data_IF_748010731571
#
_entry.id   IF_748010731571
#
_cell.length_a   1.000
_cell.length_b   1.000
_cell.length_c   1.000
_cell.angle_alpha   90.00
_cell.angle_beta   90.00
_cell.angle_gamma   90.00
#
_symmetry.space_group_name_H-M   'P 1'
#
loop_
_entity.id
_entity.type
_entity.pdbx_description
1 polymer ?
#
# COMPACT_ATOMS: atom_id res chain seq x y z
N UNK A 1 -18.90 82.35 -29.38
CA UNK A 1 -18.18 81.94 -30.37
C UNK A 1 -17.24 80.79 -30.22
N UNK A 2 -17.74 79.56 -30.04
CA UNK A 2 -16.87 78.08 -29.74
C UNK A 2 -16.64 77.85 -27.97
N UNK A 3 -17.48 77.66 -27.37
CA UNK A 3 -17.15 76.68 -25.96
C UNK A 3 -17.45 75.27 -26.56
N UNK A 4 -16.53 74.52 -26.57
CA UNK A 4 -16.92 73.05 -27.16
C UNK A 4 -17.58 72.03 -26.00
N UNK A 5 -18.30 72.10 -26.07
CA UNK A 5 -19.01 70.54 -25.23
C UNK A 5 -18.02 69.12 -25.20
N UNK A 6 -17.28 68.62 -24.09
CA UNK A 6 -16.75 67.75 -23.72
C UNK A 6 -18.26 66.28 -23.30
N UNK A 7 -18.13 65.44 -24.47
CA UNK A 7 -19.05 64.42 -24.62
C UNK A 7 -18.40 63.62 -23.31
N UNK A 8 -19.45 62.96 -22.45
CA UNK A 8 -18.76 62.21 -21.77
C UNK A 8 -18.06 60.53 -21.94
N UNK A 9 -17.26 59.79 -22.14
CA UNK A 9 -16.55 58.81 -22.71
C UNK A 9 -17.67 58.00 -21.77
N UNK A 10 -18.22 56.90 -21.93
CA UNK A 10 -18.92 55.76 -21.78
C UNK A 10 -18.23 54.80 -21.81
N UNK A 11 -17.21 54.61 -20.70
CA UNK A 11 -16.39 53.36 -20.92
C UNK A 11 -17.45 52.04 -20.35
N UNK A 12 -17.27 51.32 -21.19
CA UNK A 12 -17.89 49.71 -21.70
C UNK A 12 -17.15 49.51 -20.48
N UNK A 13 -17.19 49.24 -19.50
CA UNK A 13 -16.66 48.19 -18.82
C UNK A 13 -16.76 47.18 -19.11
N UNK A 14 -16.16 45.98 -19.98
CA UNK A 14 -16.66 44.67 -20.31
C UNK A 14 -16.92 44.10 -19.39
N UNK A 15 -18.46 42.94 -19.03
CA UNK A 15 -19.13 42.40 -18.31
C UNK A 15 -17.92 41.47 -18.08
N UNK A 16 -16.55 41.03 -18.19
CA UNK A 16 -16.14 39.85 -17.77
C UNK A 16 -15.10 40.13 -16.32
N UNK A 17 -15.77 40.43 -15.08
CA UNK A 17 -15.18 40.87 -14.14
C UNK A 17 -15.80 40.39 -12.76
N UNK A 18 -16.71 39.48 -13.03
CA UNK A 18 -18.03 38.76 -11.86
C UNK A 18 -18.20 37.20 -12.27
N UNK A 19 -16.88 36.81 -12.39
CA UNK A 19 -16.70 34.90 -12.78
C UNK A 19 -15.32 34.29 -12.01
N UNK A 20 -14.74 35.36 -10.77
CA UNK A 20 -13.68 34.77 -10.70
C UNK A 20 -13.90 34.44 -8.54
N UNK A 21 -14.75 33.95 -8.32
CA UNK A 21 -14.61 34.13 -7.31
C UNK A 21 -15.44 32.69 -7.06
N UNK A 22 -14.90 31.12 -7.20
CA UNK A 22 -14.71 29.72 -6.92
C UNK A 22 -14.23 29.10 -7.52
N UNK A 23 -13.43 28.17 -6.55
CA UNK A 23 -12.93 27.28 -6.82
C UNK A 23 -11.20 27.56 -7.21
N UNK A 24 -10.56 28.14 -6.57
CA UNK A 24 -9.24 27.99 -5.81
C UNK A 24 -9.82 26.98 -3.92
N UNK A 25 -10.45 25.88 -4.47
CA UNK A 25 -10.72 25.31 -3.17
C UNK A 25 -10.21 24.00 -2.58
N UNK A 26 -8.91 23.18 -3.60
CA UNK A 26 -8.75 22.20 -3.48
C UNK A 26 -8.20 21.21 -2.82
N UNK A 27 -7.08 22.25 -2.55
CA UNK A 27 -5.98 20.81 -1.39
C UNK A 27 -6.13 21.95 0.13
N UNK A 28 -5.63 23.54 -0.21
CA UNK A 28 -5.25 23.72 1.05
C UNK A 28 -6.67 23.65 2.02
N UNK A 29 -7.99 24.40 0.95
CA UNK A 29 -9.31 23.97 2.42
C UNK A 29 -9.16 22.49 2.51
N UNK A 30 -8.75 21.57 1.91
CA UNK A 30 -9.11 20.32 2.40
C UNK A 30 -8.02 20.55 4.24
N UNK A 31 -6.97 20.41 3.67
CA UNK A 31 -5.81 20.61 4.79
C UNK A 31 -6.48 21.57 5.73
N UNK A 32 -6.51 22.50 5.28
CA UNK A 32 -7.75 23.45 6.85
C UNK A 32 -8.79 23.10 7.27
N UNK A 33 -9.26 22.32 6.37
CA UNK A 33 -10.67 21.98 7.25
C UNK A 33 -10.44 21.11 8.56
N UNK A 34 -9.44 19.68 7.69
CA UNK A 34 -8.88 19.13 9.11
C UNK A 34 -8.40 19.94 10.38
N UNK A 35 -7.57 20.44 9.90
CA UNK A 35 -6.95 20.96 11.10
C UNK A 35 -7.61 21.89 12.37
N UNK A 36 -8.49 22.43 11.35
CA UNK A 36 -9.51 23.22 12.05
C UNK A 36 -10.74 21.97 12.85
N UNK A 37 -10.98 21.00 12.75
CA UNK A 37 -11.66 20.03 13.25
C UNK A 37 -11.23 19.45 15.06
N UNK A 38 -11.46 20.19 15.54
CA UNK A 38 -11.29 19.32 17.00
C UNK A 38 -11.02 17.91 17.27
N UNK A 39 -12.35 17.30 16.50
CA UNK A 39 -12.21 16.37 16.37
C UNK A 39 -11.60 15.10 15.31
N UNK A 40 -10.71 15.98 14.71
CA UNK A 40 -10.01 15.53 13.60
C UNK A 40 -8.86 14.22 14.30
N UNK A 41 -8.33 14.58 15.29
CA UNK A 41 -7.23 13.46 16.08
C UNK A 41 -6.01 12.80 14.65
N UNK A 42 -5.79 13.40 13.67
CA UNK A 42 -4.51 13.47 12.96
C UNK A 42 -4.26 15.21 12.41
N UNK A 43 -3.36 15.04 11.57
CA UNK A 43 -2.85 16.42 11.18
C UNK A 43 -2.95 16.22 9.89
N UNK A 44 -2.83 17.02 9.23
CA UNK A 44 -2.86 17.23 7.17
C UNK A 44 -2.03 17.96 7.12
N UNK A 45 -1.09 17.86 6.30
CA UNK A 45 -0.51 18.81 5.53
C UNK A 45 -0.52 18.90 3.96
N UNK A 46 0.13 19.60 3.01
CA UNK A 46 0.18 19.80 1.86
C UNK A 46 1.43 18.64 1.59
N UNK A 47 1.30 17.40 0.71
CA UNK A 47 1.96 16.47 0.42
C UNK A 47 2.57 17.30 -0.88
N UNK A 48 3.98 16.96 -0.78
CA UNK A 48 4.62 17.44 -2.22
C UNK A 48 4.71 16.38 -3.33
N UNK A 49 4.16 14.92 -2.91
CA UNK A 49 4.03 13.93 -4.03
C UNK A 49 2.62 14.11 -4.30
N UNK A 50 1.55 15.15 -3.76
CA UNK A 50 0.21 15.05 -5.06
C UNK A 50 0.14 16.59 -5.22
N UNK A 51 0.96 17.72 -4.85
CA UNK A 51 0.50 18.92 -5.12
C UNK A 51 0.32 19.26 -6.31
N UNK A 52 1.21 18.53 -7.14
CA UNK A 52 1.08 18.83 -8.57
C UNK A 52 0.33 17.82 -9.81
N UNK A 53 -0.40 16.43 -8.76
CA UNK A 53 -1.43 15.71 -9.32
C UNK A 53 -2.86 15.79 -9.42
N UNK A 54 -2.97 15.83 -10.76
CA UNK A 54 -4.96 15.54 -11.01
C UNK A 54 -5.24 14.71 -10.27
N UNK A 55 -6.67 14.75 -9.98
CA UNK A 55 -7.38 13.31 -9.02
C UNK A 55 -7.22 12.38 -10.65
N UNK A 56 -7.12 12.50 -11.53
CA UNK A 56 -7.08 10.45 -12.51
C UNK A 56 -5.44 10.20 -12.17
N UNK A 57 -4.46 11.17 -11.94
CA UNK A 57 -3.35 10.34 -11.52
C UNK A 57 -3.44 10.06 -10.14
N UNK A 58 -3.88 10.61 -9.01
CA UNK A 58 -4.11 10.39 -7.52
C UNK A 58 -4.90 9.01 -7.75
N UNK A 59 -6.04 8.98 -8.12
CA UNK A 59 -6.75 7.33 -8.56
C UNK A 59 -6.27 6.30 -9.34
N UNK A 60 -5.12 6.93 -9.41
CA UNK A 60 -4.36 5.79 -10.75
C UNK A 60 -3.68 4.77 -9.64
N UNK A 61 -2.90 5.44 -8.56
CA UNK A 61 -2.12 4.89 -7.79
C UNK A 61 -3.31 4.31 -6.51
N UNK A 62 -4.90 4.24 -6.52
CA UNK A 62 -5.52 3.54 -5.81
C UNK A 62 -5.82 2.19 -6.85
N UNK A 63 -5.16 0.85 -6.42
CA UNK A 63 -4.96 -0.25 -7.55
C UNK A 63 -5.68 -0.96 -7.00
N UNK A 64 -6.90 -1.19 -5.70
CA UNK A 64 -7.40 -2.20 -5.50
C UNK A 64 -9.04 -1.90 -6.20
N UNK A 65 -8.86 -3.36 -7.16
CA UNK A 65 -10.28 -3.08 -7.73
C UNK A 65 -11.36 -4.32 -6.81
N UNK A 66 -12.71 -3.95 -7.03
CA UNK A 66 -13.80 -3.97 -6.17
C UNK A 66 -14.17 -5.86 -6.92
N UNK A 67 -13.82 -6.62 -5.94
CA UNK A 67 -14.33 -7.97 -6.41
C UNK A 67 -15.58 -8.18 -6.84
N UNK A 68 -15.35 -8.92 -7.94
CA UNK A 68 -17.03 -9.17 -8.94
C UNK A 68 -18.09 -10.05 -7.54
N UNK A 69 -19.43 -9.52 -7.78
CA UNK A 69 -19.69 -10.76 -6.27
C UNK A 69 -20.33 -11.82 -6.78
N UNK A 70 -20.09 -12.32 -7.65
CA UNK A 70 -20.22 -13.63 -8.59
C UNK A 70 -19.26 -14.66 -8.17
N UNK A 71 -17.84 -14.09 -8.29
CA UNK A 71 -16.70 -14.84 -7.43
C UNK A 71 -16.54 -15.09 -6.14
N UNK A 72 -17.23 -15.58 -5.56
CA UNK A 72 -17.56 -15.50 -4.07
C UNK A 72 -16.50 -16.85 -3.83
N UNK A 73 -15.61 -17.00 -4.46
CA UNK A 73 -14.59 -18.11 -3.97
C UNK A 73 -13.97 -17.44 -2.69
N UNK A 74 -14.76 -18.61 -1.71
CA UNK A 74 -14.29 -18.18 -0.40
C UNK A 74 -12.83 -18.76 0.39
N UNK A 75 -12.12 -17.85 0.12
CA UNK A 75 -10.83 -18.06 0.79
C UNK A 75 -11.29 -18.76 2.08
N UNK A 76 -10.50 -19.81 2.67
CA UNK A 76 -10.43 -19.90 4.17
C UNK A 76 -10.71 -19.13 5.32
N UNK A 77 -11.48 -18.64 6.05
CA UNK A 77 -11.35 -17.73 7.26
C UNK A 77 -10.64 -18.02 8.16
N UNK A 78 -9.71 -17.44 8.58
CA UNK A 78 -9.07 -17.73 10.04
C UNK A 78 -10.03 -16.47 11.36
N UNK A 79 -10.18 -17.34 12.37
CA UNK A 79 -10.79 -17.17 13.09
C UNK A 79 -10.17 -17.37 14.48
N UNK A 80 -9.91 -16.33 15.84
CA UNK A 80 -9.14 -16.84 16.84
C UNK A 80 -9.79 -16.21 18.11
N UNK A 81 -9.44 -17.63 19.21
CA UNK A 81 -10.64 -17.09 20.07
C UNK A 81 -10.03 -16.14 20.71
N UNK A 82 -11.34 -15.02 21.37
CA UNK A 82 -11.25 -14.63 22.02
C UNK A 82 -10.36 -14.22 23.67
N UNK A 83 -9.78 -15.60 24.53
CA UNK A 83 -9.64 -15.67 25.41
C UNK A 83 -7.67 -15.33 25.40
N UNK A 84 -7.47 -15.64 23.93
CA UNK A 84 -6.30 -15.00 23.63
C UNK A 84 -5.23 -13.60 24.33
N UNK A 85 -4.78 -13.82 25.44
CA UNK A 85 -4.92 -12.19 25.91
C UNK A 85 -3.23 -11.56 24.71
N UNK A 86 -3.47 -10.27 24.51
CA UNK A 86 -2.42 -9.71 23.76
C UNK A 86 -2.21 -7.98 24.26
N UNK A 87 -1.01 -8.10 23.83
CA UNK A 87 -0.53 -6.59 24.78
C UNK A 87 -1.07 -5.64 23.92
N UNK A 88 -1.12 -4.40 24.44
CA UNK A 88 -1.75 -3.46 24.33
C UNK A 88 -1.41 -2.35 23.30
N UNK A 89 -0.15 -2.43 22.47
CA UNK A 89 0.59 -2.15 22.28
C UNK A 89 1.65 -3.39 21.13
N UNK A 90 1.51 -3.34 20.00
CA UNK A 90 2.24 -4.05 19.23
C UNK A 90 2.89 -3.60 17.86
N UNK A 91 4.11 -3.52 17.14
CA UNK A 91 4.74 -3.07 16.34
C UNK A 91 6.21 -4.47 15.94
N UNK A 92 5.71 -4.83 14.63
CA UNK A 92 5.90 -6.46 13.97
C UNK A 92 7.61 -5.89 14.00
N UNK A 93 8.27 -4.70 14.01
CA UNK A 93 9.68 -4.03 13.53
C UNK A 93 10.25 -4.16 14.97
N UNK A 94 9.96 -3.79 16.16
CA UNK A 94 10.27 -4.46 17.39
C UNK A 94 10.03 -5.56 18.09
N UNK A 95 8.83 -6.52 17.57
CA UNK A 95 8.74 -7.68 17.88
C UNK A 95 9.97 -8.77 17.01
N UNK A 96 10.21 -8.26 16.12
CA UNK A 96 11.58 -9.51 15.31
C UNK A 96 12.39 -8.46 14.49
N UNK A 97 13.26 -7.79 15.18
CA UNK A 97 14.39 -7.05 15.18
C UNK A 97 15.56 -7.03 13.89
N UNK A 98 15.35 -8.62 13.95
CA UNK A 98 15.89 -9.20 12.95
C UNK A 98 15.99 -9.43 11.26
N UNK A 99 14.18 -8.79 11.67
CA UNK A 99 13.08 -8.53 9.98
C UNK A 99 13.67 -7.36 9.57
N UNK A 100 14.36 -7.12 8.84
CA UNK A 100 14.66 -6.08 8.08
C UNK A 100 14.11 -5.63 7.03
N UNK A 101 12.90 -6.34 6.80
CA UNK A 101 12.21 -6.26 5.78
C UNK A 101 10.94 -6.04 6.43
N UNK A 102 10.52 -5.66 7.30
CA UNK A 102 9.21 -5.21 8.38
C UNK A 102 9.20 -4.12 8.21
N UNK A 103 9.83 -3.54 8.50
CA UNK A 103 10.42 -1.84 8.27
C UNK A 103 10.88 -0.91 7.04
N UNK A 104 10.74 -1.63 6.20
CA UNK A 104 11.65 -0.91 4.87
C UNK A 104 9.92 -0.60 4.25
N UNK A 105 9.96 0.61 3.82
CA UNK A 105 9.11 1.05 2.92
C UNK A 105 9.42 0.97 1.45
N UNK A 106 8.38 1.24 0.67
CA UNK A 106 8.55 1.40 -0.44
C UNK A 106 8.01 2.01 -1.45
N UNK A 107 8.40 2.28 -3.14
CA UNK A 107 7.53 3.42 -3.36
C UNK A 107 6.63 2.47 -5.02
N UNK A 108 5.41 2.69 -5.07
CA UNK A 108 4.97 1.83 -6.07
C UNK A 108 4.89 2.52 -7.45
N UNK A 109 5.19 4.16 -7.26
CA UNK A 109 5.36 5.02 -8.07
C UNK A 109 3.87 5.51 -8.87
N UNK A 110 3.88 5.54 -10.32
CA UNK A 110 2.17 6.12 -10.89
C UNK A 110 1.81 4.30 -11.47
N UNK A 111 1.79 3.85 -10.57
CA UNK A 111 1.16 2.43 -11.47
C UNK A 111 0.22 1.78 -9.93
N UNK A 112 -1.10 1.49 -10.11
CA UNK A 112 -2.16 1.06 -9.39
C UNK A 112 -1.30 -0.60 -9.38
N UNK A 113 -0.54 -0.72 -8.52
CA UNK A 113 0.26 -1.69 -7.94
C UNK A 113 0.08 -2.46 -6.94
N UNK A 114 -0.54 -1.14 -5.77
CA UNK A 114 -0.94 -1.68 -4.17
C UNK A 114 -0.99 -2.95 -3.88
N UNK A 115 -1.83 -3.56 -4.03
CA UNK A 115 -2.32 -4.72 -4.09
C UNK A 115 -1.23 -6.16 -4.57
N UNK A 116 -0.43 -5.44 -5.28
CA UNK A 116 0.68 -6.41 -5.54
C UNK A 116 1.87 -6.20 -4.52
N UNK A 117 1.92 -5.18 -3.93
CA UNK A 117 2.66 -4.47 -3.07
C UNK A 117 2.20 -4.94 -1.30
N UNK A 118 1.27 -5.28 -1.37
CA UNK A 118 0.61 -6.04 -0.44
C UNK A 118 1.38 -7.06 0.39
N UNK A 119 0.69 -7.46 -0.60
CA UNK A 119 0.84 -8.85 -0.54
C UNK A 119 2.41 -9.70 -0.46
N UNK A 120 3.12 -9.36 -1.26
CA UNK A 120 4.93 -9.33 -1.74
C UNK A 120 5.26 -8.55 0.00
N UNK A 121 5.25 -7.45 0.01
CA UNK A 121 6.05 -6.91 1.28
C UNK A 121 5.43 -8.03 2.69
N UNK A 122 4.11 -8.17 2.86
CA UNK A 122 3.79 -9.12 4.04
C UNK A 122 4.55 -10.34 3.50
N UNK A 123 4.82 -11.19 2.58
CA UNK A 123 5.06 -12.22 2.63
C UNK A 123 6.32 -12.42 2.85
N UNK A 124 7.20 -11.37 2.35
CA UNK A 124 8.52 -11.21 2.41
C UNK A 124 8.96 -10.84 4.34
N UNK A 125 8.49 -10.41 4.74
CA UNK A 125 8.33 -10.44 5.96
C UNK A 125 8.07 -11.77 6.97
N UNK A 126 7.07 -12.08 6.52
CA UNK A 126 6.82 -13.57 7.02
C UNK A 126 7.63 -14.79 6.56
N UNK A 127 8.68 -14.87 5.36
CA UNK A 127 9.76 -15.66 5.14
C UNK A 127 10.89 -15.27 6.66
N UNK A 128 11.37 -14.12 6.66
CA UNK A 128 12.27 -13.55 7.87
C UNK A 128 11.42 -14.12 8.97
N UNK A 129 10.46 -13.93 9.37
CA UNK A 129 9.35 -14.30 11.02
C UNK A 129 9.67 -15.79 10.90
N UNK A 130 9.19 -16.69 10.22
CA UNK A 130 9.31 -18.15 10.03
C UNK A 130 10.41 -18.84 10.07
N UNK A 131 11.05 -18.33 9.17
CA UNK A 131 12.46 -19.35 8.73
C UNK A 131 13.74 -18.39 8.77
N UNK A 132 13.88 -17.16 9.24
CA UNK A 132 14.73 -16.41 9.79
C UNK A 132 15.83 -16.04 8.34
N UNK A 133 14.61 -16.07 6.46
CA UNK A 133 15.59 -15.45 6.14
C UNK A 133 14.95 -14.05 5.89
N UNK A 134 15.78 -13.16 5.40
CA UNK A 134 15.81 -11.40 5.20
C UNK A 134 15.60 -11.44 3.86
N UNK A 135 14.67 -12.19 2.69
CA UNK A 135 14.39 -11.85 1.73
C UNK A 135 13.80 -10.82 1.27
N UNK A 136 13.82 -10.27 0.41
CA UNK A 136 12.77 -8.87 -0.69
C UNK A 136 12.41 -9.77 -1.72
N UNK A 137 11.08 -10.32 -1.90
CA UNK A 137 10.25 -10.77 -2.65
C UNK A 137 9.96 -9.97 -3.62
N UNK A 138 9.85 -10.49 -5.63
CA UNK A 138 9.72 -9.12 -6.53
C UNK A 138 8.01 -8.61 -6.42
N UNK A 139 7.83 -7.73 -7.03
CA UNK A 139 6.54 -7.38 -6.59
C UNK A 139 6.58 -6.72 -8.44
N UNK A 140 7.30 -6.89 -8.90
CA UNK A 140 7.24 -6.80 -10.28
C UNK A 140 6.47 -8.25 -11.19
N UNK A 141 7.06 -9.48 -10.32
CA UNK A 141 6.78 -10.61 -10.95
C UNK A 141 5.50 -10.97 -10.55
N UNK A 142 5.17 -10.70 -9.75
CA UNK A 142 3.41 -10.60 -9.28
C UNK A 142 2.63 -9.89 -10.33
N UNK A 143 3.06 -8.87 -10.27
CA UNK A 143 2.51 -7.56 -11.55
C UNK A 143 1.88 -8.18 -12.51
N UNK A 144 3.48 -8.40 -12.86
CA UNK A 144 3.71 -8.59 -14.50
C UNK A 144 3.16 -9.91 -14.98
N UNK A 145 3.31 -11.13 -14.34
CA UNK A 145 2.84 -12.49 -14.53
C UNK A 145 1.82 -13.36 -14.50
N UNK A 146 1.13 -12.52 -12.90
CA UNK A 146 -0.37 -12.62 -12.88
C UNK A 146 -1.29 -12.88 -13.94
N UNK A 147 -1.03 -11.54 -14.86
CA UNK A 147 -1.86 -11.40 -15.53
C UNK A 147 -3.34 -11.44 -14.98
N UNK A 148 -4.70 -11.81 -15.97
CA UNK A 148 -6.01 -11.47 -16.02
C UNK A 148 -6.70 -12.13 -14.26
N UNK A 149 -5.74 -13.17 -13.52
CA UNK A 149 -5.97 -14.16 -12.55
C UNK A 149 -5.98 -12.74 -11.12
N UNK A 150 -5.23 -11.92 -11.33
CA UNK A 150 -4.97 -10.68 -10.34
C UNK A 150 -5.68 -9.51 -10.37
N UNK A 151 -6.45 -9.38 -11.78
CA UNK A 151 -6.75 -8.37 -12.17
C UNK A 151 -5.78 -7.67 -13.84
N UNK A 152 -5.43 -6.48 -13.43
CA UNK A 152 -5.12 -5.21 -14.76
C UNK A 152 -3.83 -4.57 -14.41
N UNK A 153 -2.99 -5.07 -13.85
CA UNK A 153 -1.84 -4.68 -13.24
C UNK A 153 -1.48 -3.76 -12.60
N UNK A 154 -1.07 -2.69 -13.57
CA UNK A 154 -1.16 -1.08 -13.23
C UNK A 154 -2.59 -0.36 -13.11
N UNK A 155 -3.36 -1.14 -13.80
CA UNK A 155 -5.11 -0.62 -13.84
C UNK A 155 -5.94 -0.80 -12.70
N UNK A 156 -4.62 -1.67 -12.03
CA UNK A 156 -5.32 -2.40 -10.34
C UNK A 156 -5.48 -4.13 -10.32
N UNK A 157 -5.51 -4.64 -9.25
CA UNK A 157 -6.10 -5.66 -9.21
C UNK A 157 -6.65 -6.13 -7.45
N UNK A 158 -6.74 -7.71 -7.39
CA UNK A 158 -7.30 -8.08 -6.10
C UNK A 158 -6.58 -8.85 -5.52
N UNK A 159 -6.30 -8.63 -4.13
CA UNK A 159 -5.62 -8.82 -2.56
C UNK A 159 -5.45 -10.10 -3.03
N UNK A 160 -6.49 -10.57 -2.52
CA UNK A 160 -6.68 -12.28 -2.04
C UNK A 160 -5.87 -13.19 -3.84
N UNK A 161 -6.29 -12.63 -4.53
CA UNK A 161 -5.97 -13.35 -5.83
C UNK A 161 -4.37 -13.25 -5.90
N UNK A 162 -3.81 -12.36 -5.67
CA UNK A 162 -2.68 -12.16 -5.48
C UNK A 162 -1.78 -13.15 -4.27
N UNK A 163 -2.66 -13.58 -3.22
CA UNK A 163 -1.98 -14.33 -2.46
C UNK A 163 -2.27 -15.85 -2.92
N UNK A 164 -3.40 -16.20 -3.69
CA UNK A 164 -3.83 -17.45 -4.34
C UNK A 164 -2.68 -17.49 -6.04
N UNK A 165 -2.01 -16.97 -6.05
CA UNK A 165 -0.91 -16.54 -7.14
C UNK A 165 0.23 -17.25 -6.22
N UNK A 166 0.44 -16.11 -5.32
CA UNK A 166 1.78 -16.21 -4.47
C UNK A 166 1.69 -17.89 -4.11
N UNK A 167 0.12 -18.83 -3.71
CA UNK A 167 0.53 -20.27 -3.09
C UNK A 167 0.57 -20.68 -4.23
N UNK A 168 0.02 -20.57 -5.72
CA UNK A 168 0.22 -21.63 -6.99
C UNK A 168 1.06 -21.59 -7.74
N UNK A 169 1.86 -20.04 -7.60
CA UNK A 169 3.01 -19.66 -8.77
C UNK A 169 3.96 -19.31 -8.19
N UNK A 170 3.85 -18.96 -7.03
CA UNK A 170 5.30 -18.02 -6.46
C UNK A 170 5.48 -16.97 -7.08
N UNK A 171 6.45 -16.24 -6.06
CA UNK A 171 7.47 -14.89 -6.74
C UNK A 171 8.88 -15.25 -6.77
N UNK A 172 9.63 -14.49 -7.73
CA UNK A 172 10.83 -14.57 -7.12
C UNK A 172 11.66 -13.04 -6.23
N UNK A 173 13.18 -13.73 -6.52
CA UNK A 173 13.40 -12.38 -4.93
C UNK A 173 13.17 -11.19 -6.10
N UNK A 174 13.41 -9.87 -5.29
CA UNK A 174 13.48 -8.74 -5.77
C UNK A 174 14.53 -8.62 -6.29
N UNK A 175 15.64 -9.30 -5.88
CA UNK A 175 17.10 -9.33 -7.07
C UNK A 175 17.58 -9.93 -8.65
N UNK A 176 15.54 -11.18 -8.20
CA UNK A 176 16.29 -11.81 -9.57
C UNK A 176 15.70 -10.75 -10.74
N UNK A 177 14.27 -9.99 -10.06
CA UNK A 177 13.49 -9.25 -10.91
C UNK A 177 13.16 -7.69 -10.88
N UNK A 178 13.69 -6.91 -10.25
CA UNK A 178 13.89 -5.73 -9.15
C UNK A 178 12.63 -4.55 -9.86
N UNK A 179 11.77 -4.35 -9.13
CA UNK A 179 10.34 -3.02 -9.40
C UNK A 179 10.86 -2.34 -11.02
N UNK A 180 9.93 -2.39 -11.62
CA UNK A 180 10.76 -1.72 -12.96
C UNK A 180 10.35 0.38 -12.96
N UNK A 181 9.95 0.32 -11.73
CA UNK A 181 10.41 1.76 -11.43
C UNK A 181 11.12 1.81 -10.36
N UNK A 182 12.41 1.99 -10.94
CA UNK A 182 13.54 2.61 -10.38
C UNK A 182 13.78 4.08 -9.81
N UNK A 183 13.43 4.57 -10.29
CA UNK A 183 12.94 6.53 -10.33
C UNK A 183 12.75 6.48 -8.72
N UNK A 184 11.24 6.12 -8.64
CA UNK A 184 10.78 6.84 -7.72
C UNK A 184 9.69 8.16 -8.31
N UNK A 185 8.86 8.61 -8.35
CA UNK A 185 9.06 9.70 -8.62
C UNK A 185 8.90 10.98 -7.73
N UNK A 186 10.58 10.93 -7.74
CA UNK A 186 10.97 12.73 -7.72
C UNK A 186 10.77 14.00 -8.00
N UNK A 187 9.86 14.48 -7.85
CA UNK A 187 9.47 16.05 -8.29
C UNK A 187 8.40 15.74 -10.22
N UNK A 188 7.71 16.81 -10.54
CA UNK A 188 6.70 16.88 -11.09
C UNK A 188 7.05 16.66 -12.82
N UNK A 189 6.27 15.80 -13.06
CA UNK A 189 6.03 15.44 -15.21
C UNK A 189 6.63 14.06 -15.27
N UNK A 190 5.97 13.05 -13.91
CA UNK A 190 5.70 11.81 -14.13
C UNK A 190 4.35 11.75 -15.23
N UNK A 191 4.35 11.89 -16.24
CA UNK A 191 3.54 11.25 -17.55
C UNK A 191 4.24 10.59 -18.39
N UNK A 192 3.40 9.91 -18.84
CA UNK A 192 2.13 9.09 -18.60
C UNK A 192 2.68 8.25 -17.64
N UNK A 193 1.86 7.78 -16.90
CA UNK A 193 1.99 6.80 -15.72
C UNK A 193 1.93 5.24 -16.76
N UNK A 194 2.61 4.33 -15.87
CA UNK A 194 3.19 3.20 -16.77
C UNK A 194 2.36 2.57 -17.48
N UNK A 195 2.22 1.69 -17.92
CA UNK A 195 1.37 0.61 -18.53
C UNK A 195 2.42 -0.40 -17.53
N UNK A 196 1.32 -1.55 -17.63
CA UNK A 196 2.02 -3.34 -16.96
C UNK A 196 2.89 -3.76 -17.61
N UNK A 197 4.13 -3.83 -16.71
CA UNK A 197 5.07 -4.38 -17.76
C UNK A 197 4.93 -5.64 -18.67
N UNK A 198 5.76 -6.06 -19.31
CA UNK A 198 5.17 -7.66 -20.01
C UNK A 198 6.16 -8.68 -19.02
N UNK A 199 5.64 -9.65 -18.43
CA UNK A 199 5.91 -11.06 -17.68
C UNK A 199 7.79 -11.26 -18.83
N UNK A 200 8.49 -11.50 -18.16
CA UNK A 200 9.99 -11.64 -18.08
C UNK A 200 10.25 -12.67 -17.54
N UNK A 201 9.86 -13.91 -17.78
CA UNK A 201 10.46 -15.20 -17.03
C UNK A 201 12.14 -15.54 -16.94
N UNK A 202 12.76 -14.41 -15.91
CA UNK A 202 14.53 -14.94 -16.63
C UNK A 202 14.58 -13.66 -15.40
N UNK A 203 15.80 -13.48 -14.44
CA UNK A 203 16.64 -13.02 -13.34
C UNK A 203 17.41 -11.65 -14.83
N UNK A 204 17.63 -10.59 -14.11
CA UNK A 204 18.04 -9.67 -14.47
C UNK A 204 19.99 -10.23 -14.55
N UNK A 205 20.28 -10.50 -13.25
CA UNK A 205 21.50 -11.40 -13.56
C UNK A 205 21.65 -12.81 -14.27
N UNK A 206 22.29 -12.52 -15.23
CA UNK A 206 22.50 -14.07 -16.13
C UNK A 206 22.56 -15.48 -15.09
N UNK A 207 23.33 -15.16 -14.08
CA UNK A 207 24.11 -16.31 -13.13
C UNK A 207 22.54 -16.63 -12.59
N UNK A 208 21.73 -16.21 -12.29
CA UNK A 208 20.20 -16.44 -11.21
C UNK A 208 19.39 -17.20 -12.20
N UNK A 209 18.81 -18.37 -11.97
CA UNK A 209 17.65 -19.24 -12.64
C UNK A 209 16.16 -18.23 -12.13
N UNK A 210 15.77 -18.03 -12.63
CA UNK A 210 14.08 -17.58 -11.87
C UNK A 210 13.21 -18.50 -11.46
N UNK A 211 13.99 -19.93 -12.32
CA UNK A 211 12.58 -21.02 -11.22
C UNK A 211 13.46 -21.47 -10.21
N UNK A 212 14.40 -20.93 -9.73
CA UNK A 212 15.14 -21.06 -8.83
C UNK A 212 15.37 -20.29 -7.53
N UNK A 213 14.66 -19.19 -7.87
CA UNK A 213 14.88 -17.89 -7.16
C UNK A 213 13.50 -17.80 -6.93
N UNK A 214 12.27 -18.35 -7.22
CA UNK A 214 10.80 -18.54 -6.97
C UNK A 214 10.82 -19.03 -5.78
N UNK A 215 9.77 -18.21 -4.89
CA UNK A 215 9.04 -18.41 -3.16
C UNK A 215 7.35 -18.52 -3.29
N UNK A 216 7.29 -19.12 -2.71
CA UNK A 216 6.13 -19.02 -2.27
C UNK A 216 5.24 -19.24 -1.08
N UNK A 217 3.80 -18.76 -1.27
CA UNK A 217 3.03 -19.22 0.00
C UNK A 217 2.57 -20.31 0.04
N UNK A 218 2.27 -21.10 1.22
CA UNK A 218 1.56 -22.27 1.00
C UNK A 218 0.05 -22.33 0.96
N UNK A 219 -0.66 -21.25 1.33
CA UNK A 219 -2.26 -21.29 0.83
C UNK A 219 -2.20 -19.73 1.37
N UNK A 220 -3.91 -19.28 0.67
CA UNK A 220 -4.09 -18.06 0.81
C UNK A 220 -5.51 -18.03 1.73
N UNK A 221 -5.60 -17.00 2.54
CA UNK A 221 -6.61 -17.02 3.60
C UNK A 221 -7.09 -15.59 4.09
N UNK A 222 -8.56 -15.58 4.33
CA UNK A 222 -9.04 -13.98 5.03
C UNK A 222 -8.63 -14.31 6.30
N UNK A 223 -8.73 -13.50 6.72
CA UNK A 223 -8.90 -13.06 8.38
C UNK A 223 -10.31 -12.80 8.81
N UNK A 224 -10.51 -13.01 9.61
CA UNK A 224 -12.53 -12.82 10.22
C UNK A 224 -12.10 -11.28 10.74
N UNK A 225 -13.18 -10.57 10.26
CA UNK A 225 -13.25 -9.03 10.31
C UNK A 225 -13.02 -8.29 11.93
N UNK A 226 -13.76 -9.56 12.49
CA UNK A 226 -13.05 -8.95 14.23
C UNK A 226 -11.33 -8.04 14.65
N UNK A 227 -11.59 -7.27 14.61
CA UNK A 227 -10.17 -6.70 15.44
C UNK A 227 -9.43 -7.48 16.20
N UNK A 228 -9.83 -8.14 16.91
CA UNK A 228 -8.89 -9.32 17.68
C UNK A 228 -8.42 -10.40 17.33
N UNK A 229 -8.68 -10.90 15.78
CA UNK A 229 -8.46 -11.66 15.17
C UNK A 229 -7.86 -11.19 14.05
N UNK A 230 -7.30 -10.10 13.85
CA UNK A 230 -6.56 -9.64 12.76
C UNK A 230 -5.32 -9.33 13.96
N UNK A 231 -5.38 -8.98 15.46
CA UNK A 231 -4.31 -8.48 16.09
C UNK A 231 -3.38 -10.11 16.37
N UNK A 232 -4.51 -11.10 16.46
CA UNK A 232 -3.76 -12.71 16.61
C UNK A 232 -2.97 -12.96 15.80
N UNK A 233 -3.67 -12.71 14.37
CA UNK A 233 -3.09 -12.91 13.06
C UNK A 233 -1.02 -12.68 13.18
N UNK A 234 -1.31 -11.05 13.09
CA UNK A 234 -0.29 -10.12 13.34
C UNK A 234 0.72 -10.64 14.24
N UNK A 235 0.33 -10.63 15.44
CA UNK A 235 0.94 -11.14 16.56
C UNK A 235 1.70 -12.28 16.60
N UNK A 236 1.11 -13.46 15.82
CA UNK A 236 1.75 -14.91 15.39
C UNK A 236 2.26 -15.06 14.46
N UNK A 237 1.86 -14.35 13.34
CA UNK A 237 2.70 -14.63 12.22
C UNK A 237 3.09 -13.52 11.18
N UNK A 238 3.16 -12.55 11.76
CA UNK A 238 3.50 -10.84 11.48
C UNK A 238 2.73 -10.64 10.57
N UNK A 239 3.20 -9.16 9.57
CA UNK A 239 2.29 -8.25 8.60
C UNK A 239 1.13 -9.57 8.35
N UNK A 240 0.29 -8.35 7.80
CA UNK A 240 -0.73 -9.16 6.50
C UNK A 240 -1.36 -8.15 5.69
N UNK A 241 -1.88 -8.08 4.80
CA UNK A 241 -1.84 -7.25 3.84
C UNK A 241 -3.88 -6.78 4.06
N UNK A 242 -4.01 -5.61 3.88
CA UNK A 242 -5.36 -5.12 3.75
C UNK A 242 -5.22 -4.02 2.81
N UNK A 243 -6.65 -3.52 3.28
CA UNK A 243 -7.30 -2.76 2.02
C UNK A 243 -8.63 -1.84 2.71
N UNK A 244 -7.95 -0.57 1.91
CA UNK A 244 -9.35 0.67 2.17
C UNK A 244 -9.69 1.54 1.29
N UNK A 245 -11.20 2.01 1.87
CA UNK A 245 -11.32 3.52 0.94
C UNK A 245 -10.46 4.56 1.06
N UNK A 246 -9.64 5.09 -0.21
CA UNK A 246 -9.22 6.68 0.26
C UNK A 246 -9.94 7.31 -0.21
N UNK A 247 -10.04 8.41 0.66
CA UNK A 247 -10.68 9.70 0.32
C UNK A 247 -9.62 11.16 -0.01
N UNK A 248 -9.72 12.27 -0.33
CA UNK A 248 -8.90 12.83 -0.96
C UNK A 248 -8.65 13.24 0.41
N UNK A 249 -9.03 13.46 1.42
CA UNK A 249 -8.32 14.12 2.69
C UNK A 249 -6.99 13.07 3.19
N UNK A 250 -7.24 11.90 3.09
CA UNK A 250 -6.00 10.61 2.94
C UNK A 250 -4.79 11.30 2.62
N UNK A 251 -4.72 11.82 1.55
CA UNK A 251 -3.48 12.29 0.31
C UNK A 251 -2.68 13.38 1.31
N UNK A 252 -3.34 14.21 2.31
CA UNK A 252 -2.81 14.98 3.25
C UNK A 252 -2.06 14.57 4.56
N UNK A 253 -2.64 13.11 5.01
CA UNK A 253 -1.86 12.48 6.05
C UNK A 253 -0.45 12.98 6.51
N UNK A 254 -0.22 13.22 8.01
CA UNK A 254 1.06 13.75 8.46
C UNK A 254 1.60 12.90 9.18
N UNK A 255 0.41 13.38 10.09
CA UNK A 255 0.92 12.81 11.86
C UNK A 255 -0.57 12.11 12.50
N UNK A 256 -0.37 11.49 13.27
CA UNK A 256 -2.12 11.48 14.15
C UNK A 256 -2.64 9.80 13.63
N UNK A 257 -3.78 9.76 14.20
CA UNK A 257 -4.61 8.47 14.29
C UNK A 257 -5.56 9.43 12.90
N UNK A 258 -5.56 8.73 12.12
CA UNK A 258 -6.70 9.18 10.63
C UNK A 258 -7.81 8.48 10.89
N UNK A 259 -8.83 9.53 10.52
CA UNK A 259 -10.21 8.92 10.21
C UNK A 259 -10.96 10.09 9.73
N UNK A 260 -11.87 10.03 8.49
CA UNK A 260 -12.31 10.48 7.42
C UNK A 260 -13.17 11.52 7.74
N UNK A 261 -12.81 13.14 7.61
CA UNK A 261 -13.13 13.85 8.03
C UNK A 261 -13.64 14.89 6.81
N UNK A 262 -13.34 14.71 5.40
CA UNK A 262 -13.59 15.37 4.63
C UNK A 262 -13.43 14.97 3.15
N UNK A 263 -13.85 15.49 2.08
CA UNK A 263 -13.57 14.75 0.45
C UNK A 263 -14.57 13.28 -0.41
N UNK A 264 -14.07 13.67 -1.60
CA UNK A 264 -14.99 12.41 -1.83
C UNK A 264 -13.85 10.92 -2.11
N UNK A 265 -14.26 10.32 -2.55
CA UNK A 265 -14.10 8.58 -2.74
C UNK A 265 -13.05 8.50 -4.02
N UNK A 266 -11.51 8.47 -3.66
CA UNK A 266 -11.32 8.10 -4.85
C UNK A 266 -10.72 7.00 -5.58
N UNK A 267 -10.64 6.25 -4.34
CA UNK A 267 -10.61 4.74 -4.41
C UNK A 267 -10.61 3.65 -3.65
N UNK A 268 -10.28 2.64 -4.06
CA UNK A 268 -9.44 1.25 -2.56
C UNK A 268 -7.98 1.51 -2.77
N UNK A 269 -6.90 1.52 -2.01
CA UNK A 269 -5.93 1.13 -1.64
C UNK A 269 -5.33 -0.20 -0.81
N UNK A 270 -4.53 -0.87 -1.13
CA UNK A 270 -3.79 -2.04 -0.57
C UNK A 270 -2.42 -1.74 0.23
N UNK A 271 -2.19 -1.95 1.55
CA UNK A 271 -1.45 -1.59 2.18
C UNK A 271 -0.94 -3.01 3.43
N UNK A 272 0.18 -2.39 3.77
CA UNK A 272 0.92 -3.38 4.84
C UNK A 272 0.65 -3.03 6.27
N UNK A 273 -0.44 -3.94 7.07
CA UNK A 273 -0.32 -4.03 8.53
C UNK A 273 0.30 -4.30 9.39
N UNK A 274 1.22 -3.98 10.24
CA UNK A 274 2.34 -4.13 10.99
C UNK A 274 1.90 -4.33 12.31
N UNK A 275 0.72 -3.31 12.99
CA UNK A 275 0.89 -3.43 14.47
C UNK A 275 -0.31 -2.75 15.01
N UNK A 276 -0.52 -2.30 15.97
CA UNK A 276 -1.09 -1.69 16.31
C UNK A 276 -1.44 -0.67 17.57
N UNK A 277 -1.84 0.45 18.42
CA UNK A 277 -1.93 0.64 19.54
C UNK A 277 -3.17 1.89 20.39
N UNK A 278 -2.70 2.92 21.09
CA UNK A 278 -3.64 3.38 21.73
C UNK A 278 -2.85 4.43 21.57
N UNK A 279 -3.85 5.66 20.95
CA UNK A 279 -2.37 7.10 20.84
C UNK A 279 -2.48 7.59 22.65
N UNK A 280 -1.58 8.69 23.08
CA UNK A 280 -1.80 9.84 24.37
C UNK A 280 -3.15 9.69 24.46
N UNK A 281 -4.32 10.62 23.46
CA UNK A 281 -5.35 11.19 23.39
C UNK A 281 -6.64 9.43 23.55
N UNK A 282 -5.77 8.45 23.56
CA UNK A 282 -6.69 7.35 23.60
C UNK A 282 -7.39 6.45 22.66
N UNK A 283 -6.97 7.17 21.52
CA UNK A 283 -7.37 6.36 20.53
C UNK A 283 -6.55 5.02 19.74
N UNK A 284 -7.70 4.48 19.59
CA UNK A 284 -6.98 2.56 19.22
C UNK A 284 -7.18 2.98 17.78
N UNK A 285 -5.66 2.57 17.55
CA UNK A 285 -5.25 2.16 15.97
C UNK A 285 -4.47 1.19 15.82
N UNK A 286 -4.51 1.26 14.19
CA UNK A 286 -3.64 -0.17 13.32
C UNK A 286 -2.57 1.16 12.82
N UNK A 287 -1.31 0.04 12.82
CA UNK A 287 0.10 1.16 12.32
C UNK A 287 0.44 0.07 11.41
N UNK A 288 0.17 1.03 9.65
CA UNK A 288 0.76 0.61 8.97
C UNK A 288 1.74 1.07 7.86
N UNK A 289 2.32 0.30 7.05
CA UNK A 289 3.11 1.04 6.14
C UNK A 289 2.46 0.93 4.41
N UNK A 290 3.02 1.93 4.44
CA UNK A 290 2.61 2.63 3.36
C UNK A 290 3.49 2.30 2.22
N UNK A 291 3.04 2.12 0.85
CA UNK A 291 3.95 2.12 -0.83
C UNK A 291 4.21 3.65 -0.99
N UNK A 292 3.99 4.54 -0.85
CA UNK A 292 4.24 5.56 -1.48
C UNK A 292 5.01 6.73 -1.37
N UNK A 293 6.93 6.04 -0.71
CA UNK A 293 7.84 6.75 -0.01
C UNK A 293 7.77 7.23 1.18
N UNK A 294 9.01 7.48 2.25
CA UNK A 294 9.17 8.06 3.15
C UNK A 294 9.01 9.49 3.27
N UNK A 295 8.83 9.72 1.94
CA UNK A 295 7.92 11.51 2.02
C UNK A 295 6.77 11.57 2.37
N UNK A 296 5.77 10.46 2.47
CA UNK A 296 4.62 10.67 2.56
C UNK A 296 4.13 10.48 4.26
N UNK A 297 3.39 10.99 4.95
CA UNK A 297 2.80 10.61 6.23
C UNK A 297 3.49 10.73 6.82
N UNK A 298 4.30 9.98 8.16
CA UNK A 298 5.01 9.55 9.20
C UNK A 298 6.21 8.61 8.87
N UNK A 299 7.34 9.25 7.82
CA UNK A 299 8.53 8.47 7.59
C UNK A 299 7.55 7.35 6.46
N UNK A 300 6.64 7.64 6.20
CA UNK A 300 6.14 6.54 5.14
C UNK A 300 4.95 5.54 5.43
N UNK A 301 4.82 5.76 7.27
CA UNK A 301 3.87 5.29 8.04
C UNK A 301 2.56 6.19 7.97
N UNK A 302 1.97 5.28 8.12
CA UNK A 302 0.43 6.15 9.11
C UNK A 302 -0.56 5.54 9.95
N UNK A 303 -1.23 5.93 10.57
CA UNK A 303 -2.16 5.22 11.66
C UNK A 303 -3.48 5.34 11.13
N UNK A 304 -4.37 4.59 11.45
CA UNK A 304 -6.09 4.77 10.89
C UNK A 304 -6.99 4.47 12.32
N UNK A 305 -7.85 4.55 12.45
CA UNK A 305 -8.60 4.57 13.81
C UNK A 305 -8.69 2.91 13.49
N UNK A 306 -8.72 2.02 14.56
CA UNK A 306 -8.94 0.62 14.77
C UNK A 306 -10.22 0.49 16.09
N UNK A 307 -11.09 -0.71 15.24
CA UNK A 307 -12.61 -1.56 16.10
C UNK A 307 -13.88 -0.57 15.30
N UNK A 308 -13.44 0.41 14.44
CA UNK A 308 -14.55 1.12 14.10
C UNK A 308 -14.78 0.49 12.52
N UNK A 309 -13.85 -0.07 11.97
CA UNK A 309 -13.94 -0.85 10.39
C UNK A 309 -13.70 0.20 9.49
N UNK A 310 -13.23 1.63 9.68
CA UNK A 310 -12.40 2.79 9.21
C UNK A 310 -12.06 2.90 8.24
N UNK A 311 -12.88 3.32 7.14
CA UNK A 311 -12.69 3.24 5.63
C UNK A 311 -12.66 1.97 4.87
N UNK A 312 -13.22 1.07 5.96
CA UNK A 312 -13.28 0.02 5.63
C UNK A 312 -12.17 -1.66 5.93
N UNK A 313 -10.89 -0.94 6.39
CA UNK A 313 -10.02 -1.16 6.36
C UNK A 313 -9.76 -3.14 7.14
N UNK A 314 -10.97 -3.15 8.13
CA UNK A 314 -10.80 -4.53 8.82
C UNK A 314 -11.33 -5.58 8.08
N UNK A 315 -12.27 -5.30 6.62
CA UNK A 315 -13.06 -5.87 5.93
C UNK A 315 -12.92 -6.95 5.19
N UNK A 316 -11.74 -6.81 4.50
CA UNK A 316 -10.69 -8.00 3.84
C UNK A 316 -9.25 -8.32 4.37
N UNK A 317 -8.65 -8.11 5.46
CA UNK A 317 -7.89 -8.49 5.53
C UNK A 317 -7.30 -9.64 5.05
N UNK A 318 -5.92 -10.00 4.52
CA UNK A 318 -5.72 -11.25 3.68
C UNK A 318 -4.36 -11.46 3.96
N UNK A 319 -3.90 -12.69 4.14
CA UNK A 319 -2.40 -13.38 4.12
C UNK A 319 -2.37 -14.65 3.65
N UNK A 320 -0.93 -15.57 4.14
CA UNK A 320 -0.41 -16.55 3.11
C UNK A 320 0.43 -17.09 4.53
N UNK A 321 1.00 -18.01 4.71
CA UNK A 321 2.52 -18.53 5.42
C UNK A 321 3.70 -18.78 4.30
N UNK A 322 4.85 -18.76 4.72
CA UNK A 322 6.00 -19.11 3.37
C UNK A 322 5.77 -19.84 3.72
N UNK A 323 6.66 -20.91 2.66
CA UNK A 323 6.42 -22.11 2.08
C UNK A 323 8.34 -22.37 1.73
N UNK A 324 8.45 -24.20 2.52
CA UNK A 324 9.91 -24.64 2.31
C UNK A 324 10.03 -24.68 0.66
N UNK A 325 9.23 -24.33 -0.17
CA UNK A 325 9.20 -24.77 -1.35
C UNK A 325 10.33 -24.21 -1.76
N UNK A 326 11.58 -24.19 -2.78
CA UNK A 326 12.77 -24.08 -3.13
C UNK A 326 13.67 -23.08 -2.27
N UNK A 327 13.08 -22.92 -0.93
CA UNK A 327 14.39 -22.90 0.08
C UNK A 327 15.42 -24.29 0.15
N UNK A 328 15.41 -25.35 0.11
CA UNK A 328 16.20 -26.49 0.78
C UNK A 328 17.11 -26.75 -0.53
N UNK A 329 17.00 -26.01 -1.37
CA UNK A 329 18.30 -26.21 -2.56
C UNK A 329 19.27 -25.65 -2.46
N UNK A 330 18.94 -24.55 -1.65
CA UNK A 330 20.16 -23.27 -1.05
C UNK A 330 20.87 -23.84 0.32
N UNK A 331 19.90 -24.57 0.91
CA UNK A 331 20.63 -24.83 2.19
C UNK A 331 21.57 -26.23 2.02
N UNK A 332 21.32 -27.32 0.73
CA UNK A 332 22.35 -28.29 0.31
C UNK A 332 23.49 -27.74 -0.77
N UNK A 333 23.28 -26.59 -1.16
CA UNK A 333 24.64 -25.88 -1.73
C UNK A 333 25.35 -25.75 -0.76
N UNK A 334 25.56 -25.03 0.57
CA UNK A 334 26.20 -24.50 1.48
C UNK A 334 26.70 -25.88 1.82
N UNK A 335 26.70 -27.27 1.63
CA UNK A 335 26.89 -28.10 3.06
C UNK A 335 27.90 -28.87 2.05
N UNK A 336 28.66 -29.24 1.30
CA UNK A 336 29.53 -29.78 0.42
C UNK A 336 30.91 -29.36 0.42
N UNK A 337 31.26 -29.46 1.35
CA UNK A 337 33.07 -29.46 1.64
C UNK A 337 33.27 -30.35 2.56
N UNK A 338 34.22 -31.75 2.57
CA UNK A 338 35.07 -32.99 2.89
C UNK A 338 33.66 -34.18 3.20
N UNK A 339 34.02 -35.24 2.29
CA UNK A 339 34.60 -36.12 2.75
C UNK A 339 35.53 -36.61 1.92
N UNK A 340 36.92 -36.88 1.41
CA UNK A 340 37.09 -38.18 0.43
C UNK A 340 38.40 -38.50 0.88
N UNK A 341 38.37 -39.32 1.83
CA UNK A 341 39.30 -40.32 2.68
C UNK A 341 39.17 -41.65 1.47
N UNK A 342 40.44 -41.77 0.75
CA UNK A 342 40.93 -43.24 0.19
C UNK A 342 42.16 -42.87 -0.36
#
# INVERSE_FOLDING_TARGET
MATTTAQPRFLAIPLLLIVAISICHSQESIVKHVNENPEAGWEAAMNPRFSNSTVAEFRRMLGVKPRPKQDLRSAPVKTYPKSLKLPKEFDARTAWPQCSTIGRILDQGHCGSCWAFGAVESLSDRFCIHFGLNISLSVNDLLACCGFFCGEGCDGGYPLEAWEYLARSGVVTEECDPYFDNIGCSHPGCEPAFPTPRCVRKCVDGNQLWSDSKRYSVNAYTIDSDPHSIMVEIYKNGPVEVDFTVYEDFAHYKSGVYKHITGGIMGGHAVKLIGWGTSDAGEDYWLLANQWNRSWGDDGYFKIRRGTNECGIESDPVAGLPSTRNIIKEVASDGAITDASY
#
